data_IF_549312708296
#
_entry.id   IF_549312708296
#
_cell.length_a   1.000
_cell.length_b   1.000
_cell.length_c   1.000
_cell.angle_alpha   90.00
_cell.angle_beta   90.00
_cell.angle_gamma   90.00
#
_symmetry.space_group_name_H-M   'P 1'
#
loop_
_entity.id
_entity.type
_entity.pdbx_description
1 polymer ?
#
# COMPACT_ATOMS: atom_id res chain seq x y z
N UNK A 1 11.77 -9.82 -7.69
CA UNK A 1 11.80 -11.02 -7.70
C UNK A 1 10.71 -11.87 -8.20
N UNK A 2 11.47 -13.02 -8.98
CA UNK A 2 10.62 -13.59 -9.91
C UNK A 2 8.84 -13.60 -9.59
N UNK A 3 8.83 -14.14 -7.95
CA UNK A 3 7.54 -14.42 -8.11
C UNK A 3 6.30 -13.37 -8.49
N UNK A 4 6.55 -12.41 -8.35
CA UNK A 4 5.49 -10.97 -8.45
C UNK A 4 4.90 -11.33 -10.10
N UNK A 5 6.35 -12.11 -10.72
CA UNK A 5 6.08 -12.12 -12.44
C UNK A 5 4.72 -13.06 -11.83
N UNK A 6 4.93 -14.22 -11.34
CA UNK A 6 3.69 -15.49 -11.62
C UNK A 6 2.57 -14.51 -10.99
N UNK A 7 1.96 -13.71 -11.55
CA UNK A 7 0.75 -13.30 -11.46
C UNK A 7 -0.03 -14.14 -11.36
N UNK A 8 -1.26 -14.22 -10.10
CA UNK A 8 -2.38 -14.20 -10.13
C UNK A 8 -3.35 -14.19 -11.26
N UNK A 9 -3.70 -14.10 -12.03
CA UNK A 9 -4.61 -13.89 -12.77
C UNK A 9 -5.93 -14.00 -11.85
N UNK A 10 -6.96 -12.84 -11.99
CA UNK A 10 -8.10 -12.76 -11.83
C UNK A 10 -8.33 -12.17 -9.89
N UNK A 11 -6.89 -11.93 -9.73
CA UNK A 11 -7.02 -11.03 -8.18
C UNK A 11 -6.77 -10.09 -8.18
N UNK A 12 -7.64 -9.65 -7.53
CA UNK A 12 -7.43 -7.87 -7.20
C UNK A 12 -6.03 -7.49 -6.48
N UNK A 13 -5.45 -6.46 -6.59
CA UNK A 13 -4.20 -6.14 -6.22
C UNK A 13 -4.94 -6.20 -4.44
N UNK A 14 -3.95 -6.45 -3.45
CA UNK A 14 -3.81 -6.30 -2.12
C UNK A 14 -3.67 -4.46 -1.34
N UNK A 15 -4.11 -4.84 -0.85
CA UNK A 15 -4.08 -3.09 0.02
C UNK A 15 -2.45 -2.81 0.02
N UNK A 16 -1.21 -3.48 0.44
CA UNK A 16 -0.04 -3.03 0.11
C UNK A 16 0.29 -2.83 -1.10
N UNK A 17 0.01 -3.50 -2.62
CA UNK A 17 0.25 -3.72 -3.21
C UNK A 17 -0.44 -1.79 -3.85
N UNK A 18 -1.64 -1.74 -3.82
CA UNK A 18 -2.53 -0.06 -3.67
C UNK A 18 -1.67 0.72 -3.26
N UNK A 19 -0.79 0.50 -1.76
CA UNK A 19 -0.04 1.55 -1.27
C UNK A 19 0.87 1.73 -2.51
N UNK A 20 1.89 0.98 -2.12
CA UNK A 20 2.62 1.21 -3.07
C UNK A 20 2.92 1.84 -4.43
N UNK A 21 2.03 1.02 -4.79
CA UNK A 21 1.19 2.34 -6.53
C UNK A 21 0.99 3.39 -6.38
N UNK A 22 0.42 3.78 -5.01
CA UNK A 22 -0.01 5.40 -4.96
C UNK A 22 1.38 6.12 -4.13
N UNK A 23 2.43 5.46 -3.64
CA UNK A 23 3.56 5.81 -3.58
C UNK A 23 4.27 6.32 -4.56
N UNK A 24 4.04 5.60 -5.20
CA UNK A 24 5.01 5.74 -6.49
C UNK A 24 4.24 6.85 -7.81
N UNK A 25 3.18 6.83 -7.73
CA UNK A 25 2.23 7.33 -8.79
C UNK A 25 2.55 8.86 -8.01
N UNK A 26 2.13 9.17 -6.44
CA UNK A 26 2.11 10.40 -5.56
C UNK A 26 2.58 10.35 -4.64
N UNK A 27 4.00 10.31 -4.76
CA UNK A 27 4.55 10.24 -3.29
C UNK A 27 4.14 11.28 -2.41
N UNK A 28 4.05 12.30 -2.68
CA UNK A 28 3.72 13.88 -2.01
C UNK A 28 2.36 13.23 -1.40
N UNK A 29 1.84 13.06 -1.67
CA UNK A 29 0.15 12.45 -1.85
C UNK A 29 -0.04 11.82 -0.23
N UNK A 30 1.56 10.93 0.15
CA UNK A 30 1.32 10.44 1.29
C UNK A 30 2.07 11.69 2.28
N UNK A 31 2.38 12.38 2.28
CA UNK A 31 3.55 13.35 2.85
C UNK A 31 1.91 13.86 3.39
N UNK A 32 1.09 14.63 2.95
CA UNK A 32 -0.07 15.71 2.64
C UNK A 32 -1.29 14.94 3.49
N UNK A 33 -1.34 13.78 3.42
CA UNK A 33 -2.60 13.45 3.97
C UNK A 33 -2.33 11.93 4.65
N UNK A 34 -3.18 12.13 6.04
CA UNK A 34 -2.94 11.80 6.97
C UNK A 34 -3.00 9.93 7.01
N UNK A 35 -2.29 9.49 7.93
CA UNK A 35 -2.66 7.86 7.76
C UNK A 35 -3.86 7.75 8.06
N UNK A 36 -4.91 8.33 8.58
CA UNK A 36 -6.25 7.84 8.86
C UNK A 36 -7.20 7.80 7.71
N UNK A 37 -6.66 9.02 6.69
CA UNK A 37 -7.38 9.19 5.10
C UNK A 37 -6.67 8.24 4.52
N UNK A 38 -5.40 7.47 4.39
CA UNK A 38 -5.21 6.76 3.49
C UNK A 38 -5.86 5.45 3.77
N UNK A 39 -5.60 5.31 5.30
CA UNK A 39 -6.13 3.90 5.63
C UNK A 39 -7.93 3.70 5.10
N UNK A 40 -8.56 4.90 5.31
CA UNK A 40 -10.21 4.93 4.57
C UNK A 40 -10.03 4.74 3.00
N UNK A 41 -8.89 5.19 2.00
CA UNK A 41 -8.55 5.54 0.78
C UNK A 41 -8.76 3.57 0.56
N UNK A 42 -8.10 3.18 1.16
CA UNK A 42 -7.17 1.89 0.43
C UNK A 42 -8.48 0.88 1.40
N UNK A 43 -9.21 1.21 1.91
CA UNK A 43 -10.76 0.49 2.57
C UNK A 43 -10.02 -0.35 3.55
N UNK A 44 -9.04 0.13 3.97
CA UNK A 44 -8.79 -0.75 5.52
C UNK A 44 -8.59 0.18 6.68
N UNK A 45 -8.07 -0.49 7.70
CA UNK A 45 -7.66 0.10 9.40
C UNK A 45 -6.58 0.99 9.26
N UNK A 46 -6.22 2.23 9.93
CA UNK A 46 -5.24 2.45 9.65
C UNK A 46 -3.81 1.71 10.37
N UNK A 47 -4.35 0.49 11.28
CA UNK A 47 -4.00 -0.07 11.81
C UNK A 47 -3.53 -1.34 10.90
N UNK A 48 -3.82 -1.19 10.00
CA UNK A 48 -3.67 -2.06 9.06
C UNK A 48 -2.42 -1.78 8.36
N UNK A 49 -2.81 -0.41 8.18
CA UNK A 49 -1.85 0.25 7.19
C UNK A 49 -0.47 0.80 7.86
N UNK A 50 -0.90 1.00 8.91
CA UNK A 50 0.75 1.41 9.98
C UNK A 50 1.38 -0.16 9.66
N UNK A 51 1.11 -1.78 9.83
CA UNK A 51 2.12 -2.48 9.81
C UNK A 51 2.24 -2.56 8.43
N UNK A 52 1.50 -2.18 7.24
CA UNK A 52 1.90 -2.34 6.14
C UNK A 52 3.05 -1.26 5.84
N UNK A 53 3.33 -0.34 6.27
CA UNK A 53 4.00 0.75 6.38
C UNK A 53 5.72 0.37 7.16
N UNK A 54 5.42 -0.18 8.15
CA UNK A 54 6.30 -0.93 9.05
C UNK A 54 6.68 -1.68 8.51
N UNK A 55 6.43 -2.85 7.80
CA UNK A 55 6.74 -3.56 6.50
C UNK A 55 7.60 -3.14 5.84
N UNK A 56 6.96 -2.10 5.01
CA UNK A 56 7.78 -1.47 4.04
C UNK A 56 8.92 -0.71 3.83
N UNK A 57 9.12 -0.37 5.44
CA UNK A 57 10.48 0.77 5.99
C UNK A 57 11.26 -0.45 6.37
N UNK A 58 11.39 -1.54 6.44
CA UNK A 58 11.94 -2.75 7.17
C UNK A 58 12.95 -3.02 6.07
N UNK A 59 14.62 -3.39 6.55
CA UNK A 59 15.39 -3.23 5.31
C UNK A 59 15.76 -4.88 5.51
#
# INVERSE_FOLDING_TARGET
>A
SVDSSTVAYGTPPTAKERYMTLMEENPELLQDVPLKYLASYLYITPQSLSRIRAGLKKK
#
